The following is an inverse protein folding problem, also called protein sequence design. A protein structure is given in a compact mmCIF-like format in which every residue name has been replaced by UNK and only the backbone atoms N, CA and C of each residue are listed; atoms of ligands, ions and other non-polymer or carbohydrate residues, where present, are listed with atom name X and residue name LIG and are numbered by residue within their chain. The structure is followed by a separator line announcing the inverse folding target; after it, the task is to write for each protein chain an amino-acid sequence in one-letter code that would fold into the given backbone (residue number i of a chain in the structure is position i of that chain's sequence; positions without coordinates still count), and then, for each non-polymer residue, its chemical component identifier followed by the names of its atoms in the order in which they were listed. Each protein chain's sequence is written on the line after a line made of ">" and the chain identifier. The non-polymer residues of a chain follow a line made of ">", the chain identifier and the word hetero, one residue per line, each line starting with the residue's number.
data_IF_510536651023
#
_entry.id   IF_510536651023
#
_cell.length_a   1.000
_cell.length_b   1.000
_cell.length_c   1.000
_cell.angle_alpha   90.00
_cell.angle_beta   90.00
_cell.angle_gamma   90.00
#
_symmetry.space_group_name_H-M   'P 1'
#
loop_
_entity.id
_entity.type
_entity.pdbx_description
1 polymer ?
#
# COMPACT_ATOMS: atom_id res chain seq x y z
N UNK A 1 -20.75 34.18 57.75
CA UNK A 1 -20.38 32.86 57.92
C UNK A 1 -19.04 32.60 56.39
N UNK A 2 -17.93 32.03 56.87
CA UNK A 2 -17.32 31.75 55.38
C UNK A 2 -17.62 30.58 55.39
N UNK A 3 -17.55 30.58 53.68
CA UNK A 3 -17.68 29.37 52.49
C UNK A 3 -16.98 27.71 53.27
N UNK A 4 -17.20 27.07 53.71
CA UNK A 4 -16.52 26.36 53.69
C UNK A 4 -16.05 25.36 52.52
N UNK A 5 -14.64 25.29 51.98
CA UNK A 5 -14.20 24.88 50.74
C UNK A 5 -14.28 23.40 50.66
N UNK A 6 -15.28 22.91 49.84
CA UNK A 6 -15.42 21.74 49.68
C UNK A 6 -14.45 20.78 49.00
N UNK A 7 -13.40 20.65 49.85
CA UNK A 7 -12.06 20.07 48.69
C UNK A 7 -12.32 18.88 49.41
N UNK A 8 -13.48 18.06 48.83
CA UNK A 8 -13.34 16.48 49.18
C UNK A 8 -12.58 16.14 47.46
N UNK A 9 -11.41 15.44 47.93
CA UNK A 9 -10.29 15.22 47.43
C UNK A 9 -10.77 13.61 47.27
N UNK A 10 -11.59 13.44 46.43
CA UNK A 10 -12.71 12.27 46.38
C UNK A 10 -10.58 11.52 45.94
N UNK A 11 -10.27 10.65 46.63
CA UNK A 11 -9.42 9.62 46.33
C UNK A 11 -10.00 8.34 45.16
N UNK A 12 -10.03 9.47 44.09
CA UNK A 12 -10.15 8.01 42.77
C UNK A 12 -9.18 7.03 42.67
N UNK A 13 -9.42 5.53 43.07
CA UNK A 13 -8.57 4.58 42.41
C UNK A 13 -8.09 4.50 41.08
N UNK A 14 -6.67 4.43 41.49
CA UNK A 14 -6.31 3.81 39.72
C UNK A 14 -6.89 3.17 38.40
N UNK A 15 -7.57 2.22 39.52
CA UNK A 15 -8.73 1.72 38.39
C UNK A 15 -9.86 2.47 38.20
N UNK A 16 -10.52 3.44 38.92
CA UNK A 16 -11.82 4.00 38.70
C UNK A 16 -11.50 4.96 38.18
N UNK A 17 -10.01 5.44 38.02
CA UNK A 17 -9.57 6.81 36.94
C UNK A 17 -9.39 6.34 35.97
N UNK A 18 -8.64 4.72 35.42
CA UNK A 18 -8.74 4.13 34.00
C UNK A 18 -9.86 4.37 33.56
N UNK A 19 -10.70 3.75 33.65
CA UNK A 19 -11.99 3.02 33.72
C UNK A 19 -13.11 4.04 33.10
N UNK A 20 -13.14 5.41 34.00
CA UNK A 20 -13.75 6.58 34.01
C UNK A 20 -13.34 7.54 33.19
N UNK A 21 -11.96 7.83 33.11
CA UNK A 21 -11.08 8.81 31.98
C UNK A 21 -9.95 8.38 31.25
N UNK A 22 -9.20 7.58 31.72
CA UNK A 22 -8.28 6.92 30.50
C UNK A 22 -8.89 6.18 29.21
N UNK A 23 -9.38 5.09 29.67
CA UNK A 23 -10.38 4.47 28.58
C UNK A 23 -11.10 5.18 27.72
N UNK A 24 -11.85 6.06 28.13
CA UNK A 24 -12.87 6.62 27.32
C UNK A 24 -12.11 7.75 26.31
N UNK A 25 -10.34 8.43 27.09
CA UNK A 25 -9.84 9.30 26.00
C UNK A 25 -8.96 8.77 25.10
N UNK A 26 -8.38 7.03 25.39
CA UNK A 26 -8.30 6.29 24.37
C UNK A 26 -9.14 5.84 23.42
N UNK A 27 -10.07 5.64 23.81
CA UNK A 27 -11.13 5.17 22.68
C UNK A 27 -11.98 6.35 22.31
N UNK A 28 -11.91 7.71 22.47
CA UNK A 28 -11.87 8.75 21.65
C UNK A 28 -10.76 9.34 20.72
N UNK A 29 -9.51 9.17 20.92
CA UNK A 29 -8.23 9.04 20.15
C UNK A 29 -8.49 7.95 19.04
N UNK A 30 -8.27 6.63 19.32
CA UNK A 30 -9.03 5.87 18.41
C UNK A 30 -9.92 6.17 17.15
N UNK A 31 -10.86 6.56 17.88
CA UNK A 31 -12.20 6.58 16.60
C UNK A 31 -11.62 7.52 15.82
N UNK A 32 -11.07 9.13 16.58
CA UNK A 32 -10.16 10.13 15.59
C UNK A 32 -9.52 9.32 14.70
N UNK A 33 -8.65 8.89 14.64
CA UNK A 33 -7.23 8.10 13.96
C UNK A 33 -8.11 7.15 12.96
N UNK A 34 -9.02 6.45 13.00
CA UNK A 34 -9.95 5.85 12.43
C UNK A 34 -10.84 6.56 11.47
N UNK A 35 -11.41 7.27 11.78
CA UNK A 35 -11.96 8.58 10.63
C UNK A 35 -11.31 8.91 9.70
N UNK A 36 -9.79 9.75 10.40
CA UNK A 36 -9.23 10.68 9.43
C UNK A 36 -8.52 9.27 8.68
N UNK A 37 -8.22 8.15 9.02
CA UNK A 37 -7.91 7.14 7.70
C UNK A 37 -8.84 7.02 7.07
N UNK A 38 -10.15 7.04 7.05
CA UNK A 38 -11.02 6.81 6.27
C UNK A 38 -11.23 7.89 5.07
N UNK A 39 -10.96 8.98 5.65
CA UNK A 39 -11.32 10.46 5.51
C UNK A 39 -9.75 10.55 4.01
N UNK A 40 -8.31 10.00 4.39
CA UNK A 40 -7.77 10.18 3.51
C UNK A 40 -7.70 9.06 2.17
N UNK A 41 -8.48 8.32 2.93
CA UNK A 41 -8.90 6.90 1.95
C UNK A 41 -10.05 7.44 0.77
N UNK A 42 -10.89 8.14 1.51
CA UNK A 42 -11.72 8.75 -0.04
C UNK A 42 -10.93 9.68 -0.56
N UNK A 43 -10.40 10.84 -0.26
CA UNK A 43 -9.67 11.72 -0.62
C UNK A 43 -8.52 11.11 -2.08
N UNK A 44 -7.67 10.26 -1.76
CA UNK A 44 -7.29 9.49 -2.31
C UNK A 44 -7.96 8.79 -3.34
N UNK A 45 -9.23 7.81 -3.47
CA UNK A 45 -9.66 7.24 -4.25
C UNK A 45 -10.58 8.28 -5.13
N UNK A 46 -10.94 9.29 -4.62
CA UNK A 46 -11.53 10.60 -5.38
C UNK A 46 -10.57 10.91 -6.54
N UNK A 47 -9.26 11.54 -5.82
CA UNK A 47 -8.20 12.06 -6.96
C UNK A 47 -7.78 10.86 -7.80
N UNK A 48 -7.98 9.89 -7.39
CA UNK A 48 -7.07 8.54 -8.42
C UNK A 48 -8.11 8.08 -9.58
N UNK A 49 -9.69 8.14 -9.37
CA UNK A 49 -10.51 7.98 -10.19
C UNK A 49 -11.31 9.17 -10.79
N UNK A 50 -10.38 10.51 -10.28
CA UNK A 50 -11.62 11.67 -10.72
C UNK A 50 -12.95 12.39 -10.84
N UNK A 51 -13.46 11.53 -9.86
CA UNK A 51 -14.83 11.36 -9.47
C UNK A 51 -15.31 11.36 -7.83
N UNK A 52 -15.68 12.85 -7.35
CA UNK A 52 -16.50 13.03 -6.12
C UNK A 52 -17.29 12.16 -5.51
N UNK A 53 -17.85 11.20 -6.48
CA UNK A 53 -19.01 10.47 -6.14
C UNK A 53 -18.72 9.73 -4.57
N UNK A 54 -17.28 8.73 -4.61
CA UNK A 54 -17.22 8.69 -3.01
C UNK A 54 -17.07 8.99 -1.88
N UNK A 55 -16.42 10.45 -1.71
CA UNK A 55 -16.92 11.70 -0.71
C UNK A 55 -18.50 11.40 0.13
N UNK A 56 -19.38 11.16 -0.81
CA UNK A 56 -20.64 11.46 -0.26
C UNK A 56 -21.19 9.45 -0.09
N UNK A 57 -20.17 8.74 0.06
CA UNK A 57 -20.81 7.60 -0.14
C UNK A 57 -20.40 7.23 1.35
N UNK A 58 -21.55 6.22 2.01
CA UNK A 58 -21.63 5.64 3.99
C UNK A 58 -20.17 5.26 3.97
N UNK A 59 -19.65 4.95 4.99
CA UNK A 59 -18.77 4.23 5.64
C UNK A 59 -18.49 3.05 4.92
N UNK A 60 -19.40 2.21 4.65
CA UNK A 60 -19.66 0.45 3.89
C UNK A 60 -19.39 0.70 2.39
N UNK A 61 -19.98 1.26 1.94
CA UNK A 61 -19.90 1.68 0.37
C UNK A 61 -18.83 2.12 -0.28
N UNK A 62 -18.10 3.40 0.20
CA UNK A 62 -16.86 3.52 0.25
C UNK A 62 -15.95 2.78 0.29
N UNK A 63 -15.82 1.50 1.53
CA UNK A 63 -14.83 0.68 1.30
C UNK A 63 -15.03 -0.33 0.69
N UNK A 64 -16.30 -0.97 0.12
CA UNK A 64 -16.25 -1.77 -1.44
C UNK A 64 -16.03 -0.65 -2.29
N UNK A 65 -16.10 0.38 -2.66
CA UNK A 65 -15.34 0.89 -3.50
C UNK A 65 -14.52 1.33 -4.04
N UNK A 66 -13.55 1.20 -2.91
CA UNK A 66 -12.76 1.24 -2.79
C UNK A 66 -11.15 0.42 -3.03
N UNK A 67 -12.40 -0.84 -2.52
CA UNK A 67 -11.93 -2.24 -2.86
C UNK A 67 -11.72 -2.65 -4.10
N UNK A 68 -12.62 -2.64 -4.67
CA UNK A 68 -12.80 -2.30 -6.12
C UNK A 68 -12.16 -2.08 -6.83
N UNK A 69 -12.07 -0.44 -6.52
CA UNK A 69 -10.76 0.26 -7.02
C UNK A 69 -9.33 -0.37 -7.24
N UNK A 70 -9.52 -0.55 -5.81
CA UNK A 70 -7.97 -1.61 -5.68
C UNK A 70 -7.78 -2.74 -6.42
N UNK A 71 -8.75 -3.25 -6.30
CA UNK A 71 -8.46 -4.23 -7.32
C UNK A 71 -8.47 -4.45 -9.24
N UNK A 72 -8.85 -3.28 -9.52
CA UNK A 72 -8.87 -2.80 -11.18
C UNK A 72 -7.69 -2.24 -11.37
N UNK A 73 -7.17 -1.51 -10.10
CA UNK A 73 -5.44 -0.78 -10.45
C UNK A 73 -4.81 -1.79 -10.45
N UNK A 74 -4.73 -3.17 -9.52
CA UNK A 74 -3.91 -4.09 -8.94
C UNK A 74 -4.12 -5.12 -10.99
N UNK A 75 -5.26 -5.31 -11.30
CA UNK A 75 -5.32 -5.86 -12.91
C UNK A 75 -4.74 -5.06 -13.72
N UNK A 76 -4.78 -3.79 -13.59
CA UNK A 76 -4.08 -2.56 -14.70
C UNK A 76 -2.80 -3.07 -14.67
N UNK A 77 -2.16 -2.69 -13.37
CA UNK A 77 -0.73 -2.85 -13.55
C UNK A 77 -0.04 -4.48 -13.46
N UNK A 78 -0.88 -5.36 -13.46
CA UNK A 78 -0.95 -6.79 -14.43
C UNK A 78 -1.06 -7.01 -15.57
N UNK A 79 -1.94 -5.86 -16.40
CA UNK A 79 -2.22 -6.60 -17.30
C UNK A 79 -0.93 -6.19 -18.14
N UNK A 80 0.40 -6.91 -18.99
CA UNK A 80 1.08 -6.79 -20.31
C UNK A 80 0.50 -5.33 -20.35
N UNK A 81 1.41 -4.83 -19.88
CA UNK A 81 2.05 -3.00 -20.88
C UNK A 81 2.13 -3.59 -22.36
N UNK A 82 0.88 -3.39 -22.97
CA UNK A 82 1.02 -3.52 -24.81
C UNK A 82 2.70 -3.14 -24.81
N UNK A 83 3.54 -3.76 -25.40
CA UNK A 83 4.73 -3.67 -25.43
C UNK A 83 4.96 -2.29 -26.19
N UNK A 84 5.06 -1.11 -25.63
CA UNK A 84 4.88 0.10 -25.70
C UNK A 84 5.93 0.19 -27.39
N UNK A 85 4.81 0.57 -28.14
CA UNK A 85 5.01 -0.10 -30.02
C UNK A 85 6.95 0.28 -30.41
N UNK A 86 7.28 -1.38 -29.79
CA UNK A 86 8.94 -1.20 -29.54
C UNK A 86 9.25 -0.29 -31.39
N UNK A 87 8.51 -0.72 -32.56
CA UNK A 87 8.61 -0.31 -33.67
C UNK A 87 8.60 1.53 -33.35
N UNK A 88 7.76 1.87 -32.72
CA UNK A 88 7.79 3.31 -32.66
C UNK A 88 9.00 4.15 -31.73
N UNK A 89 9.77 3.13 -30.73
CA UNK A 89 10.65 2.90 -30.81
C UNK A 89 12.28 3.35 -31.07
N UNK A 90 12.04 2.23 -32.13
CA UNK A 90 13.54 1.64 -32.79
C UNK A 90 13.25 2.82 -33.97
N UNK A 91 12.24 3.01 -34.87
CA UNK A 91 12.23 4.23 -35.67
C UNK A 91 12.78 5.53 -35.68
N UNK A 92 12.30 5.74 -33.96
CA UNK A 92 12.89 7.10 -33.49
C UNK A 92 14.66 6.95 -33.38
N UNK A 93 14.87 5.89 -33.26
CA UNK A 93 16.33 5.66 -32.82
C UNK A 93 16.65 6.02 -33.58
N UNK A 94 16.38 5.00 -34.99
CA UNK A 94 17.06 4.95 -35.87
C UNK A 94 17.11 6.39 -36.73
N UNK A 95 15.80 6.97 -36.56
CA UNK A 95 16.29 8.42 -37.11
C UNK A 95 17.03 9.15 -36.43
N UNK A 96 17.14 9.27 -34.91
CA UNK A 96 18.25 9.99 -34.49
C UNK A 96 20.14 9.68 -34.88
N UNK A 97 20.11 8.32 -35.03
CA UNK A 97 21.28 7.85 -35.38
C UNK A 97 21.51 8.23 -36.85
N UNK A 98 20.50 8.22 -37.77
CA UNK A 98 20.73 8.86 -38.60
C UNK A 98 21.02 10.36 -38.94
N UNK A 99 20.30 10.97 -38.09
CA UNK A 99 20.59 12.86 -37.51
C UNK A 99 21.87 12.54 -37.07
N UNK A 100 22.12 12.01 -35.93
CA UNK A 100 23.84 11.81 -35.63
C UNK A 100 24.73 11.47 -37.10
N UNK A 101 24.34 10.90 -37.54
CA UNK A 101 25.42 10.46 -38.75
C UNK A 101 25.74 11.47 -39.59
N UNK A 102 24.43 12.52 -40.04
CA UNK A 102 24.79 13.49 -40.95
C UNK A 102 24.82 14.40 -40.66
N UNK A 103 24.56 14.99 -38.81
CA UNK A 103 25.74 16.08 -38.65
C UNK A 103 27.25 15.74 -38.14
N UNK A 104 27.57 14.43 -38.25
CA UNK A 104 28.91 13.94 -38.22
C UNK A 104 29.69 14.82 -39.56
N UNK A 105 28.74 14.03 -40.53
CA UNK A 105 29.56 14.40 -41.76
C UNK A 105 29.32 16.14 -42.21
N UNK A 106 28.44 16.05 -41.89
CA UNK A 106 28.78 17.92 -42.41
C UNK A 106 29.45 18.28 -41.38
N UNK A 107 30.04 18.09 -40.23
CA UNK A 107 31.05 18.89 -39.19
C UNK A 107 32.23 18.78 -39.90
N UNK A 108 32.92 20.12 -40.29
CA UNK A 108 34.36 20.23 -40.90
C UNK A 108 35.14 19.60 -39.40
N UNK A 109 36.61 19.01 -40.22
CA UNK A 109 37.13 18.65 -39.42
C UNK A 109 36.79 17.54 -38.19
N UNK A 110 35.54 16.62 -38.37
CA UNK A 110 36.09 15.53 -37.49
C UNK A 110 36.18 14.22 -37.85
N UNK A 111 36.74 13.50 -36.39
CA UNK A 111 37.63 12.69 -36.82
C UNK A 111 36.53 11.75 -37.35
N UNK A 112 37.40 10.73 -38.25
CA UNK A 112 36.52 9.17 -39.54
C UNK A 112 36.88 8.07 -38.32
N UNK A 113 37.86 8.40 -37.45
CA UNK A 113 37.56 7.60 -36.15
C UNK A 113 36.80 7.92 -35.40
N UNK A 114 36.47 8.52 -34.80
CA UNK A 114 35.43 9.39 -33.41
C UNK A 114 33.87 8.88 -34.11
N UNK A 115 34.09 9.05 -35.67
CA UNK A 115 32.23 8.72 -35.94
C UNK A 115 32.49 6.96 -36.26
N UNK A 116 33.53 6.44 -36.58
CA UNK A 116 33.21 4.82 -36.63
C UNK A 116 32.85 4.50 -34.71
N UNK A 117 33.60 4.99 -33.90
CA UNK A 117 33.33 4.54 -33.09
C UNK A 117 32.14 5.02 -32.46
N UNK A 118 31.76 6.13 -32.23
CA UNK A 118 30.33 6.62 -32.04
C UNK A 118 29.26 5.67 -32.96
N UNK A 119 29.26 5.38 -33.98
CA UNK A 119 28.25 4.48 -34.66
C UNK A 119 28.46 3.10 -34.24
N UNK A 120 29.16 2.42 -34.09
CA UNK A 120 29.70 1.31 -33.82
C UNK A 120 29.16 1.21 -31.82
N UNK A 121 29.40 1.79 -31.27
CA UNK A 121 28.61 2.07 -29.69
C UNK A 121 27.08 1.90 -30.14
N UNK A 122 26.78 2.94 -31.43
CA UNK A 122 24.87 2.80 -31.10
C UNK A 122 24.26 1.93 -31.94
N UNK A 123 25.34 1.30 -32.61
CA UNK A 123 24.80 -0.02 -33.41
C UNK A 123 25.05 -1.26 -32.12
N UNK A 124 25.85 -1.71 -31.24
CA UNK A 124 25.78 -1.76 -30.35
C UNK A 124 24.87 -1.60 -29.39
N UNK A 125 24.14 -0.53 -29.16
CA UNK A 125 23.34 -0.45 -27.96
C UNK A 125 22.26 -0.75 -28.14
N UNK A 126 21.88 -0.07 -29.79
CA UNK A 126 20.88 -0.92 -30.13
C UNK A 126 20.70 -2.08 -30.04
N UNK A 127 21.39 -3.32 -30.70
CA UNK A 127 21.28 -4.73 -30.55
C UNK A 127 21.10 -5.34 -29.06
N UNK A 128 21.44 -4.40 -27.97
CA UNK A 128 21.85 -4.75 -26.94
C UNK A 128 19.77 -4.65 -26.34
N UNK A 129 19.33 -3.44 -26.44
CA UNK A 129 18.17 -2.97 -26.07
C UNK A 129 17.09 -3.95 -26.88
N UNK A 130 17.47 -4.46 -28.02
CA UNK A 130 16.47 -5.61 -29.13
C UNK A 130 16.42 -6.79 -28.28
N UNK A 131 17.34 -6.66 -27.50
CA UNK A 131 17.85 -8.35 -26.70
C UNK A 131 17.16 -8.28 -25.07
N UNK A 132 16.89 -7.15 -24.72
CA UNK A 132 16.69 -6.94 -23.07
C UNK A 132 14.85 -6.99 -23.48
N UNK A 133 14.26 -6.80 -24.79
CA UNK A 133 12.61 -6.79 -25.12
C UNK A 133 12.44 -8.31 -24.69
N UNK A 134 12.88 -9.29 -24.85
CA UNK A 134 12.78 -10.39 -24.97
C UNK A 134 12.76 -11.48 -23.90
N UNK A 135 13.46 -10.89 -22.85
CA UNK A 135 13.55 -11.07 -21.39
C UNK A 135 12.03 -11.02 -20.44
N UNK A 136 11.60 -9.73 -21.10
CA UNK A 136 10.86 -9.20 -19.81
C UNK A 136 9.26 -9.95 -19.83
N UNK A 137 9.04 -10.98 -20.86
CA UNK A 137 7.99 -12.06 -21.11
C UNK A 137 7.33 -12.94 -19.20
N UNK A 138 8.92 -13.26 -19.01
CA UNK A 138 8.61 -14.14 -18.16
C UNK A 138 9.34 -13.66 -16.33
N UNK A 139 8.13 -12.98 -15.88
CA UNK A 139 8.17 -13.40 -14.68
C UNK A 139 6.78 -13.18 -13.68
N UNK A 140 6.13 -13.94 -13.64
CA UNK A 140 5.19 -14.43 -12.81
C UNK A 140 5.86 -14.84 -11.80
N UNK A 141 6.87 -14.02 -10.66
CA UNK A 141 6.90 -14.67 -9.14
C UNK A 141 6.09 -13.96 -8.16
N UNK A 142 4.71 -15.00 -8.32
CA UNK A 142 4.50 -15.08 -6.26
C UNK A 142 5.63 -15.54 -6.06
N UNK A 143 6.17 -14.28 -4.88
CA UNK A 143 6.86 -14.00 -3.70
C UNK A 143 5.94 -14.96 -2.20
N UNK A 144 6.61 -16.17 -2.19
CA UNK A 144 5.66 -16.52 -0.80
C UNK A 144 6.54 -16.32 0.40
N UNK A 145 5.45 -15.85 1.43
CA UNK A 145 5.89 -14.83 2.34
C UNK A 145 6.48 -15.69 3.44
N UNK A 146 7.55 -15.08 3.96
CA UNK A 146 7.71 -15.75 4.90
C UNK A 146 6.77 -15.79 6.49
N UNK A 147 6.90 -17.00 7.29
CA UNK A 147 6.14 -17.20 8.40
C UNK A 147 7.20 -17.09 9.59
N UNK A 148 7.01 -15.68 10.41
CA UNK A 148 7.82 -16.14 11.69
C UNK A 148 7.24 -15.97 12.92
N UNK A 149 7.77 -17.41 13.84
CA UNK A 149 6.75 -17.88 14.87
C UNK A 149 6.33 -17.06 16.13
N UNK A 150 5.03 -16.65 15.85
CA UNK A 150 4.22 -16.68 17.02
C UNK A 150 4.84 -17.21 18.54
N UNK A 151 5.49 -16.12 19.55
CA UNK A 151 6.09 -16.44 20.95
C UNK A 151 4.91 -16.75 21.93
N UNK A 152 4.66 -17.32 22.62
CA UNK A 152 3.69 -17.89 23.47
C UNK A 152 4.27 -16.82 24.58
N UNK A 153 2.92 -16.13 25.39
CA UNK A 153 3.01 -15.39 27.11
C UNK A 153 1.79 -15.94 27.59
N UNK A 154 1.90 -17.33 28.29
CA UNK A 154 1.16 -17.87 29.35
C UNK A 154 1.61 -17.17 30.77
N UNK A 155 1.04 -16.42 31.61
CA UNK A 155 0.88 -16.41 33.01
C UNK A 155 -0.18 -15.77 33.43
N UNK A 156 -1.13 -16.56 34.19
CA UNK A 156 -0.95 -16.54 36.17
C UNK A 156 -2.31 -16.85 36.51
N UNK A 157 -2.41 -17.82 38.02
CA UNK A 157 -3.77 -17.82 38.63
C UNK A 157 -3.95 -17.12 39.45
N UNK A 158 -5.41 -17.54 39.78
CA UNK A 158 -5.88 -17.64 41.20
C UNK A 158 -7.22 -18.11 41.46
N UNK A 159 -7.61 -19.45 41.89
CA UNK A 159 -8.05 -19.63 42.99
C UNK A 159 -9.56 -18.71 43.43
N UNK A 160 -10.58 -19.42 43.37
CA UNK A 160 -11.77 -20.00 44.37
C UNK A 160 -12.93 -20.68 44.40
N UNK A 161 -13.43 -21.45 44.67
CA UNK A 161 -14.60 -22.24 44.89
C UNK A 161 -15.64 -22.36 44.08
N UNK A 162 -16.37 -23.98 43.78
CA UNK A 162 -17.69 -24.56 44.34
C UNK A 162 -18.80 -24.51 42.89
N UNK A 163 -18.73 -26.10 42.31
CA UNK A 163 -19.51 -26.49 42.96
C UNK A 163 -21.13 -26.53 41.39
N UNK A 164 -20.70 -27.03 40.56
CA UNK A 164 -21.54 -28.78 40.39
C UNK A 164 -22.66 -28.70 39.68
N UNK A 165 -22.93 -28.82 38.35
CA UNK A 165 -23.32 -29.78 37.30
C UNK A 165 -23.14 -29.59 35.96
N UNK A 166 -22.74 -30.94 35.57
CA UNK A 166 -22.13 -31.02 34.14
C UNK A 166 -23.29 -32.15 33.35
N UNK A 167 -23.73 -31.58 32.05
CA UNK A 167 -22.62 -32.47 31.07
C UNK A 167 -22.73 -31.63 29.96
N UNK A 168 -21.46 -31.51 29.48
CA UNK A 168 -20.91 -31.71 27.59
C UNK A 168 -21.53 -30.73 26.67
N UNK A 169 -21.07 -30.87 25.35
CA UNK A 169 -19.75 -29.73 25.16
C UNK A 169 -20.51 -28.99 24.04
N UNK A 170 -20.03 -27.61 23.99
CA UNK A 170 -20.39 -26.73 22.54
C UNK A 170 -18.53 -26.93 22.10
N UNK A 171 -18.67 -27.47 21.24
CA UNK A 171 -17.89 -27.43 19.88
C UNK A 171 -18.61 -27.21 18.84
N UNK A 172 -18.59 -25.55 18.68
CA UNK A 172 -18.32 -25.13 17.37
C UNK A 172 -18.41 -23.30 16.89
N UNK A 173 -17.03 -22.71 17.26
CA UNK A 173 -17.22 -22.03 17.07
C UNK A 173 -18.15 -20.61 15.88
N UNK A 174 -19.46 -20.53 16.02
CA UNK A 174 -19.91 -19.83 15.84
C UNK A 174 -19.82 -18.13 15.75
N UNK A 175 -18.93 -17.61 15.19
CA UNK A 175 -18.56 -15.75 15.49
C UNK A 175 -20.62 -15.36 15.72
N UNK A 176 -20.81 -14.87 16.34
CA UNK A 176 -22.26 -14.10 16.04
C UNK A 176 -21.69 -12.62 15.97
N UNK A 177 -21.82 -11.94 15.05
CA UNK A 177 -22.09 -10.29 15.25
C UNK A 177 -22.85 -9.67 16.08
N UNK A 178 -22.28 -8.19 16.18
CA UNK A 178 -22.93 -7.32 17.24
C UNK A 178 -24.40 -7.28 17.08
#
# INVERSE_FOLDING_TARGET
>A
MAPQSNNSTTFVSKTQHYLKVKKPLLERQRRARMNKCLDTLKTLVAEFQGDDAILRMDKAEMLEAALVFMRKQVVKQQAPVSPLPMDSFKNGYMNAVSEISRVMACTPAMSVDVGKTVMTHLGVEFQRMLQADQVQTSVTTSTPRPLSPASSGYHSDNEDSQSAASPKPVEETMWRPW
#
